data_IF_763781075675
#
_entry.id   IF_763781075675
#
_cell.length_a   1.000
_cell.length_b   1.000
_cell.length_c   1.000
_cell.angle_alpha   90.00
_cell.angle_beta   90.00
_cell.angle_gamma   90.00
#
_symmetry.space_group_name_H-M   'P 1'
#
loop_
_entity.id
_entity.type
_entity.pdbx_description
1 polymer ?
#
# COMPACT_ATOMS: atom_id res chain seq x y z
N UNK A 1 38.24 88.77 2.98
CA UNK A 1 37.59 88.87 1.72
C UNK A 1 38.05 87.75 1.36
N UNK A 2 36.54 86.70 0.70
CA UNK A 2 37.06 85.24 0.43
C UNK A 2 37.81 85.22 -1.24
N UNK A 3 38.41 84.09 -1.14
CA UNK A 3 38.03 82.87 -1.68
C UNK A 3 38.85 81.44 -0.88
N UNK A 4 38.24 80.54 -0.92
CA UNK A 4 38.01 79.07 -1.96
C UNK A 4 38.93 79.04 -2.25
N UNK A 5 39.80 77.18 -2.23
CA UNK A 5 40.37 76.29 -2.47
C UNK A 5 39.66 75.63 -2.04
N UNK A 6 39.48 74.22 -2.72
CA UNK A 6 38.31 72.78 -2.92
C UNK A 6 39.48 72.13 -2.33
N UNK A 7 39.46 70.88 -1.50
CA UNK A 7 40.07 69.56 -1.18
C UNK A 7 39.27 68.42 -1.52
N UNK A 8 39.13 67.49 -2.35
CA UNK A 8 38.57 66.16 -2.82
C UNK A 8 39.24 65.19 -1.94
N UNK A 9 38.55 64.59 -0.95
CA UNK A 9 39.04 63.15 -0.52
C UNK A 9 37.82 61.86 -0.06
N UNK A 10 38.01 61.09 -1.16
CA UNK A 10 37.39 59.78 -1.29
C UNK A 10 36.24 59.24 -0.51
N UNK A 11 35.02 59.16 -0.88
CA UNK A 11 33.71 58.37 -0.45
C UNK A 11 34.27 56.95 -0.92
N UNK A 12 34.27 56.34 0.78
CA UNK A 12 34.50 54.71 0.41
C UNK A 12 33.00 53.99 0.72
N UNK A 13 32.60 53.26 -0.28
CA UNK A 13 31.35 52.80 0.63
C UNK A 13 31.64 51.57 0.88
N UNK A 14 31.14 51.03 1.86
CA UNK A 14 32.08 49.57 2.25
C UNK A 14 30.47 48.84 2.49
N UNK A 15 30.23 48.32 1.04
CA UNK A 15 28.94 47.21 1.27
C UNK A 15 29.17 46.36 2.26
N UNK A 16 28.19 46.04 3.11
CA UNK A 16 28.38 44.54 3.75
C UNK A 16 27.05 43.84 2.98
N UNK A 17 27.20 42.77 2.48
CA UNK A 17 26.90 41.49 2.21
C UNK A 17 26.33 40.87 3.18
N UNK A 18 25.04 41.14 3.46
CA UNK A 18 24.39 40.61 4.25
C UNK A 18 24.05 39.22 3.24
N UNK A 19 24.63 38.49 3.34
CA UNK A 19 24.22 36.99 2.71
C UNK A 19 23.11 36.21 3.55
N UNK A 20 22.13 36.58 3.04
CA UNK A 20 20.67 35.64 3.85
C UNK A 20 21.39 34.52 3.29
N UNK A 21 21.31 33.53 4.54
CA UNK A 21 21.04 32.07 4.58
C UNK A 21 20.15 31.63 4.60
N UNK A 22 19.68 31.09 3.70
CA UNK A 22 18.42 30.56 3.01
C UNK A 22 18.32 29.08 4.02
N UNK A 23 18.00 29.17 5.53
CA UNK A 23 18.26 27.19 5.70
C UNK A 23 17.28 26.68 4.77
N UNK A 24 18.49 25.67 4.19
CA UNK A 24 18.86 24.61 3.33
C UNK A 24 17.39 23.63 4.34
N UNK A 25 16.08 23.63 3.81
CA UNK A 25 14.92 22.92 4.71
C UNK A 25 15.44 21.47 4.41
N UNK A 26 15.46 20.66 5.32
CA UNK A 26 15.69 19.38 5.78
C UNK A 26 14.83 18.98 5.04
N UNK A 27 14.72 17.84 3.68
CA UNK A 27 13.56 17.48 2.90
C UNK A 27 13.21 16.17 4.22
N UNK A 28 11.92 16.50 4.34
CA UNK A 28 11.04 15.66 5.41
C UNK A 28 11.47 14.11 4.61
N UNK A 29 12.25 13.14 5.30
CA UNK A 29 12.16 11.78 4.30
C UNK A 29 10.74 11.29 4.61
N UNK A 30 10.57 10.36 4.04
CA UNK A 30 8.98 10.25 3.73
C UNK A 30 8.76 9.00 5.19
N UNK A 31 7.46 9.12 5.13
CA UNK A 31 7.07 8.86 6.75
C UNK A 31 7.18 7.38 6.70
N UNK A 32 8.31 6.50 6.93
CA UNK A 32 7.60 5.08 7.09
C UNK A 32 7.06 4.18 8.29
N UNK A 33 5.98 3.98 7.71
CA UNK A 33 5.37 3.25 9.11
C UNK A 33 6.13 1.73 9.89
N UNK A 34 6.20 1.74 10.93
CA UNK A 34 6.94 0.81 11.64
C UNK A 34 6.39 -0.23 12.72
N UNK A 35 4.97 -0.05 12.22
CA UNK A 35 3.94 -0.81 13.23
C UNK A 35 2.95 -0.54 12.33
N UNK A 36 1.41 -1.13 13.07
CA UNK A 36 -0.14 -1.68 12.54
C UNK A 36 -0.86 -1.82 13.76
N UNK A 37 -1.66 -0.91 14.72
CA UNK A 37 -3.01 -1.31 15.52
C UNK A 37 -3.72 -2.48 15.00
N UNK A 38 -3.29 -3.28 15.37
CA UNK A 38 -4.41 -4.47 15.23
C UNK A 38 -5.24 -4.61 16.07
N UNK A 39 -5.50 -4.11 17.51
CA UNK A 39 -6.45 -4.00 18.46
C UNK A 39 -6.54 -3.06 19.26
N UNK A 40 -8.05 -2.47 19.47
CA UNK A 40 -8.12 -1.53 20.31
C UNK A 40 -9.01 -1.55 21.13
N UNK A 41 -9.03 -1.64 22.93
CA UNK A 41 -9.66 -1.94 23.88
C UNK A 41 -10.34 -0.36 24.73
N UNK A 42 -11.05 0.05 24.30
CA UNK A 42 -11.67 1.36 25.13
C UNK A 42 -10.96 2.69 24.57
N UNK A 43 -11.02 3.74 24.74
CA UNK A 43 -10.43 5.03 24.43
C UNK A 43 -9.03 5.10 24.41
N UNK A 44 -8.26 5.51 23.07
CA UNK A 44 -7.03 5.66 22.72
C UNK A 44 -6.72 6.62 21.99
N UNK A 45 -5.47 7.79 21.94
CA UNK A 45 -5.48 8.97 21.36
C UNK A 45 -3.54 8.24 20.37
N UNK A 46 -3.66 8.85 19.50
CA UNK A 46 -2.21 8.43 18.77
C UNK A 46 -1.87 10.18 18.29
N UNK A 47 -0.77 10.32 18.98
CA UNK A 47 -0.04 11.37 19.18
C UNK A 47 0.91 11.49 18.15
N UNK A 48 1.07 11.87 17.20
CA UNK A 48 2.10 12.53 16.11
C UNK A 48 3.21 13.03 16.92
N UNK A 49 4.48 12.61 16.55
CA UNK A 49 5.73 13.12 16.32
C UNK A 49 5.60 14.84 16.12
N UNK A 50 4.65 15.44 15.51
CA UNK A 50 3.94 16.62 15.23
C UNK A 50 3.36 17.31 15.86
N UNK A 51 2.94 16.57 17.03
CA UNK A 51 2.26 17.00 18.14
C UNK A 51 0.76 17.02 17.72
N UNK A 52 0.26 16.38 16.62
CA UNK A 52 -1.11 16.28 16.46
C UNK A 52 -1.79 14.97 16.93
N UNK A 53 -3.19 14.96 17.51
CA UNK A 53 -3.72 13.82 18.47
C UNK A 53 -4.96 13.26 16.93
N UNK A 54 -4.69 11.94 17.12
CA UNK A 54 -6.09 11.45 16.11
C UNK A 54 -6.47 10.74 17.25
N UNK A 55 -7.94 9.68 16.59
CA UNK A 55 -8.57 8.43 17.32
C UNK A 55 -8.36 7.33 16.23
N UNK A 56 -7.21 6.69 16.58
CA UNK A 56 -6.61 5.67 15.64
C UNK A 56 -7.92 4.41 15.47
N UNK A 57 -8.32 3.67 14.76
CA UNK A 57 -9.16 2.84 13.96
C UNK A 57 -8.15 1.74 14.19
N UNK A 58 -8.53 -0.04 13.96
CA UNK A 58 -7.81 -0.69 13.90
C UNK A 58 -7.45 -0.78 12.14
N UNK A 59 -6.16 -0.98 11.95
CA UNK A 59 -6.08 -0.74 10.88
C UNK A 59 -4.89 0.21 10.93
N UNK A 60 -4.87 1.49 11.68
CA UNK A 60 -4.36 2.67 11.43
C UNK A 60 -2.26 2.21 11.78
N UNK A 61 -1.66 2.90 10.84
CA UNK A 61 -0.06 2.94 10.94
C UNK A 61 0.41 3.65 11.98
N UNK A 62 1.54 3.22 12.66
CA UNK A 62 2.07 4.18 13.20
C UNK A 62 3.49 3.97 13.02
N UNK A 63 4.12 5.23 13.35
CA UNK A 63 5.37 5.73 13.00
C UNK A 63 6.54 6.09 14.08
N UNK A 64 7.62 5.81 13.75
CA UNK A 64 8.83 6.28 14.69
C UNK A 64 8.62 7.48 15.60
N UNK A 65 8.48 7.66 16.89
CA UNK A 65 8.19 8.83 17.72
C UNK A 65 6.99 9.34 17.86
N UNK A 66 6.08 8.39 17.40
CA UNK A 66 4.52 8.27 17.77
C UNK A 66 4.36 7.86 19.39
N UNK A 67 3.38 8.52 20.08
CA UNK A 67 2.77 8.15 21.34
C UNK A 67 1.69 7.33 21.57
N UNK A 68 1.29 6.50 22.03
CA UNK A 68 0.17 6.06 22.51
C UNK A 68 -0.57 6.55 23.51
N UNK A 69 -1.65 7.36 23.71
CA UNK A 69 -2.09 7.54 25.01
C UNK A 69 -3.62 6.56 25.07
N UNK A 70 -3.12 5.87 26.45
CA UNK A 70 -4.15 4.91 26.88
C UNK A 70 -4.52 5.55 28.33
N UNK A 71 -5.94 5.83 27.94
CA UNK A 71 -6.51 6.13 29.24
C UNK A 71 -6.86 4.69 30.49
N UNK A 72 -7.16 4.86 31.56
CA UNK A 72 -7.23 3.70 32.65
C UNK A 72 -7.93 3.06 32.06
N UNK A 73 -7.28 2.00 32.40
CA UNK A 73 -8.46 0.39 31.59
C UNK A 73 -8.34 0.27 29.94
N UNK A 74 -8.21 0.93 29.24
CA UNK A 74 -7.50 0.60 27.95
C UNK A 74 -6.49 -0.17 27.37
N UNK A 75 -6.49 -0.67 26.31
CA UNK A 75 -5.02 -1.43 26.11
C UNK A 75 -5.05 -1.19 24.39
N UNK A 76 -4.30 -1.29 23.69
CA UNK A 76 -3.82 -1.20 22.23
C UNK A 76 -2.75 -2.33 22.01
N UNK A 77 -2.84 -3.18 21.23
CA UNK A 77 -1.89 -3.71 20.44
C UNK A 77 -1.36 -3.38 19.07
N UNK A 78 -0.35 -2.89 19.29
CA UNK A 78 0.34 -3.10 17.78
C UNK A 78 1.20 -3.98 17.52
N UNK A 79 1.10 -4.35 16.02
CA UNK A 79 2.01 -5.37 15.06
C UNK A 79 3.11 -4.64 14.71
N UNK A 80 4.48 -4.53 15.16
CA UNK A 80 5.36 -4.34 14.03
C UNK A 80 6.03 -4.76 13.49
N UNK A 81 6.97 -3.94 12.06
CA UNK A 81 6.99 -4.74 10.73
C UNK A 81 7.56 -5.70 10.76
N UNK A 82 8.38 -5.96 11.93
CA UNK A 82 9.37 -7.24 12.26
C UNK A 82 8.52 -8.49 12.34
N UNK A 83 7.22 -8.31 12.76
CA UNK A 83 5.86 -9.02 13.80
C UNK A 83 6.34 -9.24 15.07
N UNK A 84 6.95 -8.77 15.66
CA UNK A 84 6.94 -8.39 16.91
C UNK A 84 5.80 -7.25 17.48
N UNK A 85 5.41 -7.94 18.56
CA UNK A 85 4.39 -7.13 19.25
C UNK A 85 4.15 -6.52 20.46
N UNK A 86 3.78 -5.25 20.37
CA UNK A 86 3.83 -4.00 21.51
C UNK A 86 2.44 -4.16 21.90
N UNK A 87 2.19 -4.09 23.67
CA UNK A 87 0.47 -4.29 24.51
C UNK A 87 0.99 -2.80 25.27
N UNK A 88 0.30 -2.10 24.49
CA UNK A 88 0.21 -0.98 25.10
C UNK A 88 -0.92 -0.78 26.34
N UNK A 89 -0.79 -0.47 27.60
CA UNK A 89 -1.75 -0.36 28.61
C UNK A 89 -2.00 0.69 29.51
N UNK A 90 -3.23 1.33 29.84
CA UNK A 90 -3.42 2.39 30.20
C UNK A 90 -3.30 2.26 31.77
N UNK A 91 -2.15 3.15 31.69
CA UNK A 91 -1.91 3.73 33.48
C UNK A 91 -2.32 5.14 33.45
N UNK A 92 -2.76 5.85 32.39
CA UNK A 92 -2.59 7.11 32.33
C UNK A 92 -1.53 7.63 32.13
N UNK A 93 -0.60 7.23 31.17
CA UNK A 93 0.83 7.87 30.45
C UNK A 93 0.87 7.93 29.33
N UNK A 94 1.63 9.11 28.34
CA UNK A 94 1.75 8.48 27.54
C UNK A 94 2.94 7.59 26.81
N UNK A 95 2.81 6.28 26.14
CA UNK A 95 3.95 5.45 26.14
C UNK A 95 4.22 5.50 25.11
N UNK A 96 5.68 5.75 24.44
CA UNK A 96 6.06 5.32 22.99
C UNK A 96 5.99 4.69 22.32
N UNK A 97 5.73 4.71 21.21
CA UNK A 97 6.04 3.54 20.17
C UNK A 97 7.43 3.24 20.10
N UNK A 98 7.34 1.77 20.77
CA UNK A 98 8.52 1.07 20.68
C UNK A 98 8.72 -0.35 19.80
N UNK A 99 8.25 0.11 18.78
CA UNK A 99 8.48 -0.46 17.05
C UNK A 99 9.50 -0.29 16.62
N UNK A 100 10.46 -1.13 16.51
CA UNK A 100 12.26 -0.92 16.05
C UNK A 100 11.96 0.17 15.12
N UNK A 101 12.73 0.78 14.61
CA UNK A 101 12.97 2.05 13.31
C UNK A 101 12.98 0.81 12.19
N UNK A 102 12.04 0.92 10.96
CA UNK A 102 12.58 0.22 9.92
C UNK A 102 14.33 0.63 9.23
N UNK A 103 14.69 -0.42 9.07
CA UNK A 103 16.59 -0.48 8.60
C UNK A 103 15.83 0.21 7.00
N UNK A 104 17.20 0.81 6.97
CA UNK A 104 17.27 1.09 5.09
C UNK A 104 17.06 0.05 4.24
N UNK A 105 16.94 -1.37 4.68
CA UNK A 105 16.87 -2.66 3.84
C UNK A 105 15.05 -2.57 4.13
N UNK A 106 14.46 -2.06 4.78
CA UNK A 106 12.85 -1.98 4.55
C UNK A 106 12.81 -1.19 4.03
N UNK A 107 13.37 -0.69 2.70
CA UNK A 107 13.07 0.42 1.79
C UNK A 107 12.80 -0.43 0.23
N UNK A 108 13.18 -1.70 0.99
CA UNK A 108 12.90 -2.84 -0.41
C UNK A 108 13.39 -3.84 -0.08
N UNK A 109 12.45 -5.01 0.65
CA UNK A 109 12.23 -5.81 1.14
C UNK A 109 13.37 -7.24 -0.33
N UNK A 110 14.10 -7.91 -0.14
CA UNK A 110 15.05 -8.70 -0.42
C UNK A 110 13.97 -9.79 -2.28
N UNK A 111 14.58 -9.27 -3.10
CA UNK A 111 14.00 -9.32 -4.53
C UNK A 111 13.95 -7.90 -5.37
N UNK A 112 13.97 -6.77 -4.79
CA UNK A 112 13.89 -5.81 -5.78
C UNK A 112 14.98 -5.03 -5.93
N UNK A 113 15.99 -5.48 -6.62
CA UNK A 113 16.96 -4.14 -7.37
C UNK A 113 16.45 -3.05 -8.30
N UNK A 114 16.39 -2.02 -7.77
CA UNK A 114 15.33 -1.23 -8.29
C UNK A 114 13.98 -1.06 -8.16
N UNK A 115 13.38 -1.13 -7.05
CA UNK A 115 12.00 -0.97 -6.68
C UNK A 115 11.00 -0.49 -7.93
N UNK A 116 10.41 -1.08 -8.81
CA UNK A 116 9.16 -0.95 -9.78
C UNK A 116 8.20 -1.01 -9.56
N UNK A 117 7.78 -1.10 -8.50
CA UNK A 117 6.10 -0.94 -8.04
C UNK A 117 5.35 0.12 -7.77
N UNK A 118 6.15 1.56 -8.02
CA UNK A 118 5.20 2.74 -7.98
C UNK A 118 5.05 2.98 -9.58
N UNK A 119 3.91 2.00 -10.27
CA UNK A 119 3.01 3.29 -11.07
C UNK A 119 4.07 3.26 -12.49
N UNK A 120 4.46 2.43 -13.64
CA UNK A 120 5.27 2.25 -14.83
C UNK A 120 3.80 1.84 -15.34
N UNK A 121 3.02 3.38 -16.02
CA UNK A 121 2.05 3.24 -17.00
C UNK A 121 1.06 2.15 -17.48
N UNK A 122 0.37 1.38 -16.79
CA UNK A 122 -0.35 1.06 -16.96
C UNK A 122 -1.98 1.22 -16.67
N UNK A 123 -2.79 1.67 -17.89
CA UNK A 123 -4.28 1.51 -17.76
C UNK A 123 -5.05 0.23 -17.76
N UNK A 124 -4.79 -0.90 -16.76
CA UNK A 124 -5.77 -1.74 -16.60
C UNK A 124 -7.28 -1.38 -16.58
N UNK A 125 -7.65 -0.98 -17.47
CA UNK A 125 -9.42 -0.95 -17.68
C UNK A 125 -9.78 -1.20 -19.37
N UNK A 126 -9.34 -2.57 -19.52
CA UNK A 126 -9.73 -3.08 -20.50
C UNK A 126 -10.95 -4.49 -20.18
N UNK A 127 -11.86 -4.12 -20.24
CA UNK A 127 -13.00 -5.24 -20.17
C UNK A 127 -12.93 -6.10 -21.01
N UNK A 128 -12.38 -5.46 -22.76
CA UNK A 128 -12.55 -6.86 -23.44
C UNK A 128 -10.91 -7.54 -23.42
N UNK A 129 -10.43 -7.45 -22.47
CA UNK A 129 -9.11 -8.40 -21.81
C UNK A 129 -9.21 -9.57 -20.57
N UNK A 130 -9.13 -10.59 -20.78
CA UNK A 130 -9.65 -11.50 -19.68
C UNK A 130 -8.48 -11.39 -18.76
N UNK A 131 -7.96 -10.76 -17.72
CA UNK A 131 -6.73 -9.89 -17.56
C UNK A 131 -6.98 -11.06 -16.44
N UNK A 132 -5.55 -11.73 -15.42
CA UNK A 132 -5.59 -12.27 -14.20
C UNK A 132 -6.04 -11.57 -13.24
N UNK A 133 -7.13 -11.92 -12.95
CA UNK A 133 -7.04 -11.33 -10.65
C UNK A 133 -6.67 -12.14 -10.33
N UNK A 134 -6.37 -13.54 -10.12
CA UNK A 134 -5.95 -14.27 -9.21
C UNK A 134 -5.02 -15.76 -10.11
N UNK A 135 -4.31 -16.23 -8.96
CA UNK A 135 -2.70 -15.79 -8.36
C UNK A 135 -1.94 -14.77 -9.77
N UNK A 136 -1.50 -13.16 -9.27
CA UNK A 136 -0.97 -12.98 -10.06
C UNK A 136 0.06 -12.03 -9.39
N UNK A 137 1.87 -11.67 -9.26
CA UNK A 137 2.45 -11.09 -8.42
C UNK A 137 2.50 -11.46 -7.22
N UNK A 138 1.84 -12.45 -6.96
CA UNK A 138 2.29 -13.07 -4.99
C UNK A 138 2.98 -14.85 -5.71
N UNK A 139 3.34 -15.09 -4.26
CA UNK A 139 3.59 -16.22 -3.66
C UNK A 139 2.48 -17.02 -3.21
N UNK A 140 2.34 -17.94 -3.12
CA UNK A 140 1.43 -19.15 -2.54
C UNK A 140 1.68 -19.73 -1.75
N UNK A 141 0.81 -19.97 -0.55
CA UNK A 141 0.93 -20.94 0.59
C UNK A 141 0.39 -22.35 -0.29
N UNK A 142 -0.66 -22.62 -0.58
CA UNK A 142 -1.56 -23.83 -1.00
C UNK A 142 -1.89 -23.82 -2.67
N UNK A 143 -0.84 -25.25 -2.57
CA UNK A 143 -0.77 -25.82 -4.44
C UNK A 143 -2.01 -25.82 -5.05
N UNK A 144 -3.03 -25.22 -4.86
CA UNK A 144 -4.71 -25.35 -5.69
C UNK A 144 -5.02 -24.36 -5.26
N UNK A 145 -4.16 -23.11 -5.69
CA UNK A 145 -5.06 -21.37 -5.67
C UNK A 145 -6.44 -21.82 -6.41
N UNK A 146 -7.22 -20.96 -6.22
CA UNK A 146 -8.27 -20.00 -6.76
C UNK A 146 -7.95 -19.19 -8.07
N UNK A 147 -8.00 -19.88 -9.33
CA UNK A 147 -8.16 -18.94 -10.62
C UNK A 147 -9.12 -18.03 -10.80
N UNK A 148 -9.06 -17.23 -10.82
CA UNK A 148 -10.09 -15.93 -11.68
C UNK A 148 -9.05 -14.90 -12.21
N UNK A 149 -10.34 -14.75 -13.23
CA UNK A 149 -10.29 -13.84 -14.35
C UNK A 149 -11.12 -12.46 -14.47
N UNK A 150 -10.98 -11.25 -15.35
CA UNK A 150 -11.80 -10.47 -15.55
C UNK A 150 -12.88 -11.45 -16.95
N UNK A 151 -14.34 -11.26 -16.84
CA UNK A 151 -15.08 -11.69 -17.69
C UNK A 151 -14.98 -10.87 -19.23
N UNK A 152 -14.82 -11.59 -20.25
CA UNK A 152 -14.92 -10.69 -21.59
C UNK A 152 -16.29 -10.64 -22.25
N UNK A 153 -16.69 -9.43 -22.44
CA UNK A 153 -18.23 -8.79 -23.36
C UNK A 153 -18.31 -10.18 -24.48
N UNK A 154 -19.32 -10.89 -24.55
CA UNK A 154 -19.61 -12.04 -25.24
C UNK A 154 -19.04 -13.40 -25.21
N UNK A 155 -18.16 -13.78 -24.29
CA UNK A 155 -17.47 -14.78 -24.18
C UNK A 155 -18.63 -15.83 -23.11
N UNK A 156 -18.75 -17.14 -23.88
CA UNK A 156 -19.13 -17.89 -23.61
C UNK A 156 -18.62 -18.98 -22.54
N UNK A 157 -17.02 -19.28 -23.33
CA UNK A 157 -16.37 -19.71 -22.53
C UNK A 157 -14.77 -19.49 -22.81
N UNK A 158 -13.78 -19.91 -21.38
CA UNK A 158 -12.25 -19.70 -21.48
C UNK A 158 -11.58 -21.10 -21.41
N UNK A 159 -10.25 -20.68 -22.22
CA UNK A 159 -9.75 -21.88 -22.40
C UNK A 159 -8.23 -21.30 -21.12
N UNK A 160 -8.29 -21.87 -19.92
CA UNK A 160 -7.47 -21.88 -19.03
C UNK A 160 -5.98 -22.80 -19.11
N UNK A 161 -5.41 -22.17 -19.01
CA UNK A 161 -3.70 -23.05 -18.74
C UNK A 161 -3.52 -22.47 -17.67
N UNK A 162 -1.50 -23.35 -16.72
CA UNK A 162 -1.03 -23.13 -16.17
C UNK A 162 0.62 -23.61 -16.79
N UNK A 163 0.99 -22.85 -17.02
CA UNK A 163 2.37 -22.99 -17.52
C UNK A 163 4.02 -22.97 -16.00
N UNK A 164 4.45 -23.95 -16.29
CA UNK A 164 5.72 -23.45 -15.44
C UNK A 164 6.56 -24.83 -15.58
N UNK A 165 7.46 -24.95 -14.43
CA UNK A 165 8.15 -25.55 -14.20
C UNK A 165 7.34 -27.29 -13.71
N UNK A 166 7.76 -27.99 -14.27
CA UNK A 166 6.67 -29.58 -14.78
C UNK A 166 5.25 -29.55 -14.91
N UNK A 167 4.49 -28.21 -15.31
CA UNK A 167 3.33 -28.10 -15.26
C UNK A 167 2.83 -27.24 -16.80
N UNK A 168 2.27 -27.97 -17.59
CA UNK A 168 1.64 -27.42 -18.93
C UNK A 168 -0.08 -28.12 -19.03
N UNK A 169 -0.71 -27.60 -17.60
CA UNK A 169 -2.19 -27.81 -17.24
C UNK A 169 -3.03 -26.97 -18.36
N UNK A 170 -4.30 -26.98 -18.20
CA UNK A 170 -5.18 -26.67 -19.75
C UNK A 170 -6.70 -27.32 -19.52
N UNK A 171 -7.50 -26.49 -19.35
CA UNK A 171 -9.18 -27.27 -19.22
C UNK A 171 -9.41 -25.58 -20.05
N UNK A 172 -11.25 -25.91 -20.06
CA UNK A 172 -12.40 -25.15 -20.35
C UNK A 172 -12.96 -25.12 -19.57
N UNK A 173 -13.73 -23.85 -19.25
CA UNK A 173 -14.83 -23.38 -18.14
C UNK A 173 -15.90 -22.63 -19.05
N UNK A 174 -16.97 -22.27 -18.28
CA UNK A 174 -17.92 -21.12 -18.76
C UNK A 174 -17.75 -19.91 -17.87
N UNK A 175 -17.23 -20.53 -16.55
CA UNK A 175 -17.29 -19.23 -15.69
C UNK A 175 -15.88 -18.43 -16.19
N UNK A 176 -15.73 -17.55 -14.65
CA UNK A 176 -14.63 -16.61 -14.60
C UNK A 176 -13.70 -17.12 -13.78
N UNK A 177 -13.79 -18.10 -13.12
CA UNK A 177 -13.21 -18.26 -12.07
C UNK A 177 -12.90 -20.58 -11.92
N UNK A 178 -11.58 -20.88 -11.65
CA UNK A 178 -11.74 -22.47 -11.19
C UNK A 178 -10.99 -22.27 -9.72
N UNK A 179 -11.01 -23.41 -9.29
CA UNK A 179 -9.93 -23.97 -8.64
C UNK A 179 -8.88 -24.80 -9.30
N UNK A 180 -7.37 -24.89 -9.07
CA UNK A 180 -7.11 -25.61 -9.87
C UNK A 180 -6.72 -27.17 -9.20
N UNK A 181 -6.99 -28.50 -9.63
CA UNK A 181 -7.25 -29.08 -9.51
C UNK A 181 -6.03 -30.20 -8.51
N UNK A 182 -4.61 -29.58 -9.31
CA UNK A 182 -3.25 -30.36 -8.58
C UNK A 182 -3.22 -31.06 -9.29
N UNK A 183 -4.02 -31.80 -10.57
CA UNK A 183 -3.10 -33.29 -11.01
C UNK A 183 -1.98 -33.01 -11.80
N UNK A 184 -1.25 -31.81 -12.26
CA UNK A 184 -0.13 -31.42 -11.96
C UNK A 184 0.79 -30.87 -11.29
N UNK A 185 1.14 -31.20 -9.76
CA UNK A 185 1.36 -30.57 -8.53
C UNK A 185 2.14 -29.15 -9.04
N UNK A 186 1.67 -28.12 -8.29
CA UNK A 186 2.86 -26.80 -7.93
C UNK A 186 4.10 -27.53 -7.20
N UNK A 187 5.30 -27.17 -7.88
CA UNK A 187 6.20 -27.43 -7.23
C UNK A 187 6.79 -26.04 -5.77
N UNK A 188 7.27 -26.44 -4.91
CA UNK A 188 7.56 -25.25 -4.23
C UNK A 188 8.92 -24.83 -4.36
N UNK A 189 8.83 -23.29 -4.83
CA UNK A 189 9.96 -22.55 -5.07
C UNK A 189 9.71 -22.28 -6.97
N UNK A 190 9.01 -22.95 -7.40
CA UNK A 190 8.90 -22.71 -8.68
C UNK A 190 7.88 -21.59 -9.21
N UNK A 191 8.31 -21.03 -10.31
CA UNK A 191 7.11 -19.82 -11.04
C UNK A 191 6.63 -20.28 -11.76
N UNK A 192 5.14 -19.67 -11.69
CA UNK A 192 3.65 -20.37 -12.98
C UNK A 192 3.41 -19.02 -13.84
N UNK A 193 3.02 -19.19 -14.87
CA UNK A 193 2.12 -18.78 -15.54
C UNK A 193 0.45 -18.68 -15.69
N UNK A 194 -0.59 -18.27 -14.89
CA UNK A 194 -1.91 -18.19 -15.53
C UNK A 194 -2.17 -17.21 -16.81
N UNK A 195 -3.00 -18.55 -17.74
CA UNK A 195 -3.12 -17.63 -19.09
C UNK A 195 -4.51 -18.38 -19.34
N UNK A 196 -5.52 -17.09 -19.51
CA UNK A 196 -6.54 -17.36 -20.01
C UNK A 196 -6.77 -17.07 -21.43
N UNK A 197 -7.62 -17.53 -22.15
CA UNK A 197 -8.23 -17.61 -23.68
C UNK A 197 -9.51 -17.23 -23.66
N UNK A 198 -10.02 -15.95 -23.88
CA UNK A 198 -11.69 -16.61 -24.23
C UNK A 198 -12.25 -16.69 -25.62
N UNK A 199 -13.13 -17.29 -25.81
CA UNK A 199 -13.76 -17.90 -27.29
C UNK A 199 -13.52 -16.90 -28.24
N UNK A 200 -14.19 -15.63 -27.68
CA UNK A 200 -14.26 -14.57 -28.78
C UNK A 200 -12.49 -14.27 -29.12
N UNK A 201 -11.23 -15.15 -28.68
CA UNK A 201 -10.50 -14.80 -29.35
C UNK A 201 -9.34 -13.85 -28.36
N UNK A 202 -9.75 -13.11 -27.23
CA UNK A 202 -9.20 -12.44 -26.53
C UNK A 202 -8.04 -13.36 -25.47
N UNK A 203 -7.26 -12.58 -25.33
CA UNK A 203 -6.14 -13.62 -23.90
C UNK A 203 -5.66 -12.75 -23.00
N UNK A 204 -5.29 -13.10 -21.61
CA UNK A 204 -4.92 -12.60 -20.58
C UNK A 204 -3.19 -12.11 -21.06
N UNK A 205 -2.34 -12.63 -21.78
CA UNK A 205 -1.26 -12.51 -22.21
C UNK A 205 -1.66 -11.06 -23.37
N UNK A 206 -2.58 -10.08 -23.65
CA UNK A 206 -2.98 -9.21 -24.34
C UNK A 206 -2.49 -8.26 -23.54
N UNK A 207 -2.31 -8.17 -22.02
CA UNK A 207 -2.22 -7.27 -21.14
C UNK A 207 -0.75 -7.08 -21.47
N UNK A 208 -0.32 -5.32 -21.06
CA UNK A 208 0.79 -4.90 -21.16
C UNK A 208 1.75 -5.62 -20.13
N UNK A 209 3.27 -5.83 -20.88
CA UNK A 209 4.28 -6.49 -19.77
C UNK A 209 4.57 -5.39 -18.90
N UNK A 210 4.54 -5.99 -17.41
CA UNK A 210 4.60 -5.38 -16.42
C UNK A 210 6.51 -5.54 -15.78
N UNK A 211 7.10 -4.90 -15.66
CA UNK A 211 8.37 -5.17 -14.41
C UNK A 211 7.61 -5.86 -13.50
N UNK A 212 8.74 -7.00 -13.17
CA UNK A 212 8.14 -8.31 -12.03
C UNK A 212 7.22 -9.29 -12.61
N UNK A 213 6.52 -9.06 -13.65
CA UNK A 213 5.56 -10.36 -14.51
C UNK A 213 4.40 -10.07 -13.98
N UNK A 214 3.75 -10.71 -14.39
CA UNK A 214 2.29 -11.44 -14.08
C UNK A 214 2.09 -12.93 -13.58
N UNK A 215 2.76 -13.50 -13.55
CA UNK A 215 3.53 -14.60 -12.97
C UNK A 215 3.00 -15.00 -10.97
N UNK A 216 2.61 -16.11 -10.35
CA UNK A 216 2.81 -16.01 -9.42
C UNK A 216 4.05 -17.65 -8.82
N UNK A 217 4.17 -17.77 -7.63
CA UNK A 217 5.21 -19.02 -7.44
C UNK A 217 4.50 -19.61 -6.20
N UNK A 218 4.89 -20.71 -5.75
CA UNK A 218 4.72 -21.55 -4.60
C UNK A 218 5.63 -21.25 -4.25
N UNK A 219 5.50 -20.80 -2.74
CA UNK A 219 6.22 -20.63 -1.76
C UNK A 219 7.40 -21.99 -0.95
N UNK A 220 8.92 -22.36 -1.03
CA UNK A 220 9.56 -23.32 -0.83
C UNK A 220 8.76 -23.55 0.63
N UNK A 221 9.19 -24.98 0.74
CA UNK A 221 8.71 -25.62 1.44
C UNK A 221 9.10 -25.18 2.85
N UNK A 222 10.82 -24.64 3.34
CA UNK A 222 10.84 -24.10 4.41
C UNK A 222 10.51 -22.69 5.06
N UNK A 223 10.65 -21.97 4.12
CA UNK A 223 9.44 -20.65 4.54
C UNK A 223 8.05 -21.15 4.63
N UNK A 224 7.86 -21.95 3.89
CA UNK A 224 6.23 -22.27 4.45
C UNK A 224 5.97 -23.14 5.52
N UNK A 225 6.54 -23.53 5.90
CA UNK A 225 6.78 -24.20 7.38
C UNK A 225 6.56 -23.37 8.14
N UNK A 226 7.44 -22.54 8.27
CA UNK A 226 7.79 -21.11 9.50
C UNK A 226 6.35 -20.46 9.14
N UNK A 227 5.73 -19.83 8.01
CA UNK A 227 4.60 -19.06 7.42
C UNK A 227 3.60 -20.03 8.93
N UNK A 228 3.37 -21.43 7.92
CA UNK A 228 2.28 -21.99 8.79
C UNK A 228 2.24 -22.41 10.86
N UNK A 229 3.89 -22.11 11.29
CA UNK A 229 4.13 -22.49 12.63
C UNK A 229 3.40 -21.02 13.24
N UNK A 230 3.88 -20.07 12.25
CA UNK A 230 3.73 -17.85 13.16
C UNK A 230 2.51 -18.25 12.45
N UNK A 231 1.50 -19.26 11.96
CA UNK A 231 0.32 -18.82 12.15
C UNK A 231 -0.77 -19.39 12.89
N UNK A 232 -0.04 -20.45 12.87
CA UNK A 232 -0.87 -21.25 14.53
C UNK A 232 -0.24 -20.27 15.97
N UNK A 233 0.91 -19.61 15.98
CA UNK A 233 1.27 -19.12 17.02
C UNK A 233 0.17 -17.69 17.04
N UNK A 234 -0.45 -17.27 15.81
CA UNK A 234 -1.15 -16.37 16.01
C UNK A 234 -2.46 -16.76 16.68
N UNK A 235 -3.33 -17.57 15.93
CA UNK A 235 -4.16 -17.92 16.27
C UNK A 235 -4.46 -18.38 17.91
N UNK A 236 -3.42 -18.61 18.67
CA UNK A 236 -3.23 -19.55 19.99
C UNK A 236 -3.54 -18.52 20.77
N UNK A 237 -3.40 -17.08 20.22
CA UNK A 237 -3.44 -15.82 21.04
C UNK A 237 -4.64 -15.32 21.12
N UNK A 238 -4.77 -14.74 22.78
CA UNK A 238 -5.99 -13.97 22.94
C UNK A 238 -6.16 -12.88 22.71
N UNK A 239 -6.40 -12.84 21.49
CA UNK A 239 -6.99 -11.26 20.70
C UNK A 239 -7.85 -11.71 20.09
N UNK A 240 -8.59 -10.73 20.04
CA UNK A 240 -9.61 -10.42 19.32
C UNK A 240 -9.59 -11.29 17.61
N UNK A 241 -10.51 -11.41 16.90
CA UNK A 241 -10.47 -12.35 15.58
C UNK A 241 -9.90 -11.17 14.59
N UNK A 242 -10.12 -10.14 14.95
CA UNK A 242 -9.91 -9.12 14.08
C UNK A 242 -8.47 -8.65 14.10
N UNK A 243 -7.76 -8.92 15.15
CA UNK A 243 -6.47 -8.57 15.58
C UNK A 243 -5.91 -9.75 14.89
N UNK A 244 -6.13 -11.56 15.41
CA UNK A 244 -5.38 -12.26 14.50
C UNK A 244 -5.67 -12.19 13.08
N UNK A 245 -6.59 -11.60 12.35
CA UNK A 245 -6.61 -11.38 11.18
C UNK A 245 -5.62 -10.68 10.50
N UNK A 246 -5.72 -9.19 11.47
CA UNK A 246 -5.10 -8.24 10.71
C UNK A 246 -3.37 -9.05 11.06
N UNK A 247 -2.90 -9.46 11.94
CA UNK A 247 -1.55 -10.17 12.78
C UNK A 247 -0.99 -11.08 11.39
N UNK A 248 -2.28 -11.92 10.37
CA UNK A 248 -1.96 -12.95 9.69
C UNK A 248 -1.83 -12.15 8.30
N UNK A 249 -2.37 -11.10 8.22
CA UNK A 249 -2.14 -10.49 7.04
C UNK A 249 -1.15 -9.75 6.90
N UNK A 250 -0.84 -8.98 7.78
CA UNK A 250 1.14 -8.98 7.59
C UNK A 250 1.77 -9.55 8.02
N UNK A 251 1.78 -11.12 8.71
CA UNK A 251 2.51 -12.33 8.24
C UNK A 251 2.51 -12.47 6.99
N UNK A 252 1.46 -12.57 6.49
CA UNK A 252 1.84 -13.05 4.60
C UNK A 252 2.31 -12.20 3.74
N UNK A 253 1.83 -11.14 4.17
CA UNK A 253 2.67 -9.72 3.33
C UNK A 253 4.38 -9.64 3.78
N UNK A 254 4.80 -10.00 4.99
CA UNK A 254 6.28 -9.97 4.93
C UNK A 254 6.74 -11.40 4.10
N UNK A 255 5.90 -12.42 4.05
CA UNK A 255 6.43 -13.33 3.34
C UNK A 255 6.09 -13.32 1.60
N UNK A 256 5.39 -11.88 0.91
CA UNK A 256 5.43 -11.57 -0.41
C UNK A 256 3.82 -12.94 -0.96
N UNK A 257 3.22 -13.07 0.31
CA UNK A 257 2.03 -14.31 -0.09
C UNK A 257 0.83 -12.78 0.20
N UNK A 258 1.16 -12.36 -0.73
CA UNK A 258 -0.04 -11.14 -1.58
C UNK A 258 -1.50 -11.77 -1.21
N UNK A 259 -1.70 -12.31 -2.31
CA UNK A 259 -3.30 -12.86 -2.30
C UNK A 259 -4.10 -13.45 -1.01
N UNK A 260 -2.94 -14.12 -0.36
CA UNK A 260 -3.59 -14.66 0.83
C UNK A 260 -3.68 -13.31 1.97
N UNK A 261 -3.01 -12.60 2.23
CA UNK A 261 -3.50 -11.16 2.81
C UNK A 261 -4.23 -10.53 2.44
N UNK A 262 -4.46 -10.12 1.53
CA UNK A 262 -5.64 -9.53 0.54
C UNK A 262 -6.97 -9.97 1.06
N UNK A 263 -7.24 -11.35 0.60
CA UNK A 263 -8.34 -12.43 0.96
C UNK A 263 -8.66 -12.64 2.28
N UNK A 264 -7.81 -12.17 3.29
CA UNK A 264 -7.91 -11.92 4.89
C UNK A 264 -8.47 -11.04 5.31
N UNK A 265 -7.88 -9.34 4.37
CA UNK A 265 -8.79 -8.69 5.10
C UNK A 265 -10.05 -8.38 4.15
N UNK A 266 -10.38 -9.13 2.55
CA UNK A 266 -11.66 -8.80 2.54
C UNK A 266 -12.68 -9.38 3.28
N UNK A 267 -12.25 -10.52 4.26
CA UNK A 267 -12.99 -11.57 4.72
C UNK A 267 -12.97 -10.79 6.02
N UNK A 268 -12.25 -10.12 6.44
CA UNK A 268 -12.29 -9.12 8.11
C UNK A 268 -13.57 -7.88 7.62
N UNK A 269 -12.99 -6.91 6.46
CA UNK A 269 -14.52 -6.29 5.49
C UNK A 269 -16.09 -6.48 5.54
N UNK A 270 -15.77 -8.28 4.94
CA UNK A 270 -17.00 -9.02 4.86
C UNK A 270 -17.72 -9.31 6.23
N UNK A 271 -16.83 -9.67 7.10
CA UNK A 271 -17.35 -10.00 8.66
C UNK A 271 -17.93 -8.99 9.68
N UNK A 272 -17.43 -7.33 8.68
CA UNK A 272 -18.36 -6.56 9.25
C UNK A 272 -17.29 -5.26 9.78
N UNK A 273 -16.21 -5.77 9.72
CA UNK A 273 -14.97 -4.83 10.27
C UNK A 273 -14.82 -3.58 9.20
N UNK A 274 -15.35 -2.92 9.25
CA UNK A 274 -15.35 -1.50 8.10
C UNK A 274 -14.71 -0.30 8.90
N UNK A 275 -13.45 -0.31 8.75
CA UNK A 275 -12.19 0.49 9.07
C UNK A 275 -11.75 1.59 7.65
N UNK A 276 -11.90 2.80 7.66
CA UNK A 276 -10.93 3.34 6.23
C UNK A 276 -9.42 2.89 6.33
N UNK A 277 -8.55 2.55 7.66
CA UNK A 277 -7.05 2.46 7.26
C UNK A 277 -7.26 0.62 6.61
N UNK A 278 -7.79 -0.05 6.87
CA UNK A 278 -8.36 -1.80 6.35
C UNK A 278 -8.63 -1.49 4.67
N UNK A 279 -9.51 -0.70 4.27
CA UNK A 279 -9.96 -0.30 3.18
C UNK A 279 -8.77 0.45 2.09
N UNK A 280 -8.51 1.36 2.77
CA UNK A 280 -6.86 2.13 2.10
C UNK A 280 -5.95 0.76 1.79
N UNK A 281 -5.52 -0.44 3.03
CA UNK A 281 -4.66 -1.30 2.50
C UNK A 281 -5.04 -2.23 1.42
N UNK A 282 -6.54 -2.54 1.71
CA UNK A 282 -6.78 -3.52 0.36
C UNK A 282 -6.52 -2.83 -1.01
N UNK A 283 -6.44 -1.34 -0.80
CA UNK A 283 -6.87 -0.37 -2.46
C UNK A 283 -5.32 -0.64 -2.41
N UNK A 284 -4.25 -0.09 -1.71
CA UNK A 284 -2.62 -0.15 -1.87
C UNK A 284 -2.53 -1.36 -2.53
N UNK A 285 -3.34 -2.57 -2.12
CA UNK A 285 -2.20 -4.48 -2.48
C UNK A 285 -3.09 -4.20 -4.05
N UNK A 286 -3.89 -4.12 -4.12
CA UNK A 286 -4.56 -4.04 -5.57
C UNK A 286 -3.61 -3.04 -6.58
N UNK A 287 -3.80 -2.19 -6.02
CA UNK A 287 -3.08 -0.99 -6.82
C UNK A 287 -1.71 -1.11 -7.29
N UNK A 288 -0.86 -1.41 -6.49
CA UNK A 288 0.81 -1.16 -6.41
C UNK A 288 0.96 -2.88 -6.11
N UNK A 289 0.80 -3.75 -5.66
CA UNK A 289 1.87 -5.15 -5.21
C UNK A 289 0.72 -5.75 -6.56
N UNK A 290 -0.76 -6.03 -6.83
CA UNK A 290 -0.93 -7.04 -7.74
C UNK A 290 -1.41 -6.28 -9.33
N UNK A 291 -1.19 -4.93 -9.01
CA UNK A 291 -1.42 -3.72 -10.46
C UNK A 291 -2.80 -3.93 -10.85
N UNK A 292 -3.78 -3.99 -10.16
CA UNK A 292 -5.40 -4.27 -10.30
C UNK A 292 -6.17 -2.84 -10.44
N UNK A 293 -5.87 -2.47 -11.05
CA UNK A 293 -7.07 -1.24 -11.06
C UNK A 293 -8.32 -0.63 -10.70
N UNK A 294 -9.02 -1.62 -11.37
CA UNK A 294 -10.55 -1.67 -10.99
C UNK A 294 -10.99 -2.43 -9.85
N UNK A 295 -10.39 -3.08 -9.02
CA UNK A 295 -10.52 -3.79 -8.03
C UNK A 295 -9.84 -2.62 -6.84
N UNK A 296 -8.66 -2.17 -7.24
CA UNK A 296 -8.19 -1.05 -6.07
C UNK A 296 -8.88 0.07 -6.23
N UNK A 297 -10.03 0.35 -7.44
CA UNK A 297 -10.59 1.50 -7.38
C UNK A 297 -12.37 1.10 -6.02
N UNK A 298 -12.87 0.06 -6.03
CA UNK A 298 -13.88 -0.29 -5.09
C UNK A 298 -13.37 0.01 -3.53
N UNK A 299 -12.29 -0.27 -3.19
CA UNK A 299 -11.73 -0.25 -1.94
C UNK A 299 -11.34 1.39 -1.26
N UNK A 300 -10.61 2.04 -2.61
CA UNK A 300 -10.00 3.59 -2.02
C UNK A 300 -11.24 3.99 -2.18
N UNK A 301 -12.60 4.16 -2.76
CA UNK A 301 -13.54 4.85 -3.12
C UNK A 301 -14.41 4.46 -1.47
N UNK A 302 -14.29 3.54 -1.00
CA UNK A 302 -14.94 3.37 0.57
C UNK A 302 -14.25 3.48 1.62
N UNK A 303 -12.63 3.84 1.26
CA UNK A 303 -11.57 4.07 2.29
C UNK A 303 -11.77 5.81 2.05
N UNK A 304 -12.02 6.19 1.43
CA UNK A 304 -12.29 8.07 1.12
C UNK A 304 -14.00 8.12 2.08
N UNK A 305 -14.82 6.96 1.89
CA UNK A 305 -15.85 7.55 2.41
C UNK A 305 -16.03 7.62 3.83
N UNK A 306 -14.81 6.36 4.85
CA UNK A 306 -15.41 5.99 6.03
C UNK A 306 -14.03 6.77 6.85
N UNK A 307 -13.22 7.21 6.14
CA UNK A 307 -12.23 8.39 6.44
C UNK A 307 -12.94 9.65 7.72
N UNK A 308 -12.19 9.81 8.89
CA UNK A 308 -12.61 10.54 9.73
C UNK A 308 -12.23 11.69 9.28
N UNK A 309 -13.04 12.62 9.16
CA UNK A 309 -12.77 14.36 8.57
C UNK A 309 -11.53 14.84 9.55
N UNK A 310 -11.45 14.40 10.69
CA UNK A 310 -10.38 14.37 11.88
C UNK A 310 -8.92 13.59 11.60
N UNK A 311 -9.22 12.51 10.86
CA UNK A 311 -7.60 11.82 10.54
C UNK A 311 -7.45 12.32 9.16
N UNK A 312 -6.65 13.02 8.55
CA UNK A 312 -6.63 13.81 8.00
C UNK A 312 -5.70 12.93 6.88
N UNK A 313 -4.86 12.43 8.15
CA UNK A 313 -3.38 11.31 7.17
C UNK A 313 -4.26 10.18 6.37
N UNK A 314 -5.13 9.74 7.04
CA UNK A 314 -6.07 9.12 6.69
C UNK A 314 -6.54 8.94 5.36
N UNK A 315 -7.39 10.13 5.20
CA UNK A 315 -8.25 10.59 4.15
C UNK A 315 -7.27 11.39 2.78
N UNK A 316 -6.14 11.65 3.85
CA UNK A 316 -5.21 12.22 2.57
C UNK A 316 -4.46 10.96 1.36
N UNK A 317 -4.40 9.93 2.34
CA UNK A 317 -3.62 8.65 1.77
C UNK A 317 -4.89 8.32 0.93
N UNK A 318 -6.13 7.97 1.43
CA UNK A 318 -6.93 7.18 0.64
C UNK A 318 -7.54 7.96 -0.99
N UNK A 319 -7.51 9.16 -0.68
CA UNK A 319 -7.93 10.59 -1.69
C UNK A 319 -6.64 10.61 -2.26
N UNK A 320 -5.18 10.32 -2.54
CA UNK A 320 -3.94 9.92 -2.84
C UNK A 320 -4.08 8.45 -3.99
N UNK A 321 -4.88 7.54 -3.49
CA UNK A 321 -4.73 5.99 -3.89
C UNK A 321 -5.93 6.65 -4.90
N UNK A 322 -6.69 6.86 -4.17
CA UNK A 322 -8.07 6.95 -5.60
C UNK A 322 -8.06 7.90 -6.41
N UNK A 323 -7.14 9.08 -6.70
CA UNK A 323 -6.81 9.83 -7.50
C UNK A 323 -6.11 9.25 -8.40
N UNK A 324 -4.68 8.25 -8.45
CA UNK A 324 -3.59 7.50 -8.51
C UNK A 324 -4.63 6.65 -9.78
N UNK A 325 -6.11 5.66 -9.23
CA UNK A 325 -6.36 5.38 -9.57
C UNK A 325 -7.41 6.08 -10.99
N UNK A 326 -8.25 6.96 -10.72
CA UNK A 326 -8.95 8.03 -11.60
C UNK A 326 -7.96 8.67 -12.79
N UNK A 327 -6.66 8.58 -12.44
CA UNK A 327 -5.50 8.96 -13.45
C UNK A 327 -5.43 7.57 -14.24
N UNK A 328 -4.87 6.47 -13.83
CA UNK A 328 -4.99 5.21 -14.55
C UNK A 328 -6.77 4.75 -15.23
N UNK A 329 -7.55 5.42 -15.02
CA UNK A 329 -8.65 5.05 -15.58
C UNK A 329 -8.69 6.11 -16.68
N UNK A 330 -8.14 7.29 -17.03
CA UNK A 330 -8.10 8.38 -17.77
C UNK A 330 -9.50 9.22 -17.38
N UNK A 331 -9.93 8.88 -16.03
CA UNK A 331 -10.93 10.19 -15.71
C UNK A 331 -10.53 11.66 -14.86
N UNK A 332 -9.85 12.43 -15.77
CA UNK A 332 -9.01 12.97 -15.74
C UNK A 332 -8.93 14.08 -14.35
N UNK A 333 -10.64 14.83 -14.56
CA UNK A 333 -10.92 15.92 -14.14
C UNK A 333 -11.13 15.50 -12.52
N UNK A 334 -11.66 14.29 -12.13
CA UNK A 334 -12.14 13.34 -11.18
C UNK A 334 -10.62 13.36 -10.05
N UNK A 335 -9.27 12.52 -11.08
CA UNK A 335 -7.92 12.47 -11.04
C UNK A 335 -7.30 13.94 -10.42
N UNK A 336 -7.67 14.75 -10.96
CA UNK A 336 -7.19 16.21 -10.41
C UNK A 336 -7.83 16.76 -9.23
N UNK A 337 -8.79 16.47 -9.23
CA UNK A 337 -9.96 16.85 -7.90
C UNK A 337 -9.07 16.11 -6.90
N UNK A 338 -8.89 14.77 -7.10
CA UNK A 338 -8.33 13.99 -5.56
C UNK A 338 -6.92 14.34 -5.68
N UNK A 339 -6.30 14.19 -6.47
CA UNK A 339 -4.78 14.31 -6.31
C UNK A 339 -4.81 16.14 -5.76
N UNK A 340 -5.31 17.09 -5.99
CA UNK A 340 -5.01 18.34 -5.36
C UNK A 340 -5.57 18.17 -4.09
N UNK A 341 -6.76 17.59 -4.01
CA UNK A 341 -6.95 17.56 -2.12
C UNK A 341 -5.95 16.77 -1.44
N UNK A 342 -5.24 15.64 -2.23
CA UNK A 342 -4.52 14.51 -1.25
C UNK A 342 -2.85 15.63 -1.27
N UNK A 343 -2.90 16.49 -2.27
CA UNK A 343 -1.52 17.64 -1.90
C UNK A 343 -1.62 18.25 -1.11
N UNK A 344 -2.59 18.61 -0.56
CA UNK A 344 -2.93 19.89 0.08
C UNK A 344 -2.75 19.19 1.41
N UNK A 345 -3.63 17.96 1.64
CA UNK A 345 -3.37 16.97 2.81
C UNK A 345 -1.64 16.83 3.06
N UNK A 346 -1.36 16.66 2.13
CA UNK A 346 0.06 16.11 2.41
C UNK A 346 0.96 17.67 2.90
N UNK A 347 0.27 18.66 2.59
CA UNK A 347 1.19 20.20 2.61
C UNK A 347 0.88 20.27 4.40
N UNK A 348 -0.40 20.42 4.77
CA UNK A 348 -0.76 20.00 5.91
C UNK A 348 -0.12 19.52 7.24
N UNK A 349 0.11 17.84 6.67
CA UNK A 349 1.46 16.65 6.93
C UNK A 349 2.50 17.06 7.28
N UNK A 350 3.21 18.42 6.30
CA UNK A 350 4.40 18.38 5.83
C UNK A 350 5.48 18.15 5.24
N UNK A 351 5.05 16.52 4.47
CA UNK A 351 5.19 15.75 3.79
C UNK A 351 5.81 16.49 1.79
N UNK A 352 6.40 16.99 2.00
CA UNK A 352 6.82 17.93 1.88
C UNK A 352 7.88 16.93 -0.10
N UNK A 353 8.70 15.83 -0.09
CA UNK A 353 8.63 15.12 -0.97
C UNK A 353 7.50 14.44 -1.50
N UNK A 354 6.08 13.72 -0.63
CA UNK A 354 4.65 13.44 -1.50
C UNK A 354 4.18 14.75 -2.62
N UNK A 355 4.18 15.97 -1.90
CA UNK A 355 4.18 17.29 -2.57
C UNK A 355 4.33 17.40 -3.89
N UNK A 356 5.79 17.49 -3.67
CA UNK A 356 6.40 17.34 -5.23
C UNK A 356 5.92 16.37 -5.96
N UNK A 357 6.06 15.38 -5.63
CA UNK A 357 5.28 14.51 -6.61
C UNK A 357 4.35 14.50 -7.12
N UNK A 358 3.39 14.72 -6.39
CA UNK A 358 1.93 15.06 -6.61
C UNK A 358 1.86 16.37 -7.80
N UNK A 359 2.63 17.58 -7.54
CA UNK A 359 2.66 18.63 -8.78
C UNK A 359 3.03 18.00 -9.56
N UNK A 360 4.35 17.20 -9.86
CA UNK A 360 4.96 16.61 -10.94
C UNK A 360 3.58 16.04 -11.72
N UNK A 361 2.82 15.06 -10.70
CA UNK A 361 1.57 14.57 -11.25
C UNK A 361 0.56 14.88 -11.96
N UNK A 362 0.36 16.21 -11.26
CA UNK A 362 -0.91 17.42 -11.60
C UNK A 362 -0.62 18.00 -12.75
N UNK A 363 0.89 18.82 -13.02
CA UNK A 363 1.18 18.73 -14.31
C UNK A 363 1.02 18.44 -15.90
N UNK A 364 1.82 16.90 -15.42
CA UNK A 364 1.58 16.25 -16.30
C UNK A 364 -0.07 15.79 -16.78
N UNK A 365 -0.86 16.00 -15.66
CA UNK A 365 -2.70 15.71 -15.79
C UNK A 365 -3.53 16.93 -16.39
N UNK A 366 -2.64 17.99 -16.29
CA UNK A 366 -2.83 19.54 -16.86
C UNK A 366 -2.77 19.96 -18.16
N UNK A 367 -1.92 19.58 -18.62
CA UNK A 367 -0.90 19.81 -20.02
C UNK A 367 -1.51 18.79 -21.24
N UNK A 368 -1.87 17.91 -21.03
CA UNK A 368 -2.15 16.76 -22.31
C UNK A 368 -3.41 16.28 -21.89
#
# INVERSE_FOLDING_TARGET
MKPRVALSIGLGLILANVSSIIPVGVAASPRISNGQIIQIKGNVQLKRSHGRVIRPQAGTRVYPRDKLVAANGTQVLVQCTDLSTLLVEGYGENQLNGCASPTQEAQCTPGTYKCPHRGDLITLNNSSTPYIISPRRTKLLNNQPRLRWNPVSEATSYTVSIKGEGVDWKTQVSDTQIVYPGEQPLQPGSHYLLIVRADTGASSTDEPVIPGGLGFSLLETTPAQQVHSQSEKIAQKSWTEQAKTLALANLYLNNGLTLEAVEMLENLVNSGVETAPIYNNIGKLYLNFLALVPEAKTYYLKAVELADSNDIEEQTAAQDGLGQVEAKFGNRDEAIRLLTLARDGYETLGDSERVSQLERQLRRLTRG
#
